data_IF_729215428272
#
_entry.id   IF_729215428272
#
_cell.length_a   1.000
_cell.length_b   1.000
_cell.length_c   1.000
_cell.angle_alpha   90.00
_cell.angle_beta   90.00
_cell.angle_gamma   90.00
#
_symmetry.space_group_name_H-M   'P 1'
#
loop_
_entity.id
_entity.type
_entity.pdbx_description
1 polymer ?
#
# COMPACT_ATOMS: atom_id res chain seq x y z
N UNK A 1 4.63 -28.95 -5.57
CA UNK A 1 5.46 -27.47 -6.07
C UNK A 1 4.27 -26.74 -5.89
N UNK A 2 4.16 -26.15 -4.55
CA UNK A 2 3.82 -24.84 -4.18
C UNK A 2 3.23 -23.65 -4.90
N UNK A 3 2.08 -23.61 -5.54
CA UNK A 3 1.05 -22.23 -6.23
C UNK A 3 1.51 -21.47 -5.51
N UNK A 4 2.15 -20.17 -5.42
CA UNK A 4 2.17 -19.21 -5.19
C UNK A 4 1.29 -18.03 -6.12
N UNK A 5 0.84 -18.26 -7.17
CA UNK A 5 -0.10 -17.26 -8.02
C UNK A 5 -1.14 -16.51 -7.55
N UNK A 6 -1.55 -15.51 -7.65
CA UNK A 6 -3.07 -14.65 -7.03
C UNK A 6 -3.20 -14.35 -8.53
N UNK A 7 -4.82 -13.88 -8.35
CA UNK A 7 -5.07 -13.17 -9.37
C UNK A 7 -5.79 -11.87 -8.17
N UNK A 8 -4.88 -10.68 -8.91
CA UNK A 8 -5.74 -9.13 -8.06
C UNK A 8 -6.65 -8.59 -8.91
N UNK A 9 -7.93 -9.17 -9.36
CA UNK A 9 -8.37 -7.81 -9.77
C UNK A 9 -8.45 -7.80 -11.43
N UNK A 10 -8.16 -9.12 -11.37
CA UNK A 10 -7.45 -9.13 -13.16
C UNK A 10 -6.33 -9.25 -13.67
N UNK A 11 -5.37 -9.00 -12.56
CA UNK A 11 -3.82 -8.61 -13.00
C UNK A 11 -3.29 -10.13 -11.71
N UNK A 12 -2.96 -11.33 -13.04
CA UNK A 12 -2.11 -11.93 -12.43
C UNK A 12 -0.62 -11.68 -11.84
N UNK A 13 -0.36 -12.51 -10.25
CA UNK A 13 0.93 -11.97 -9.50
C UNK A 13 1.46 -13.20 -9.43
N UNK A 14 3.02 -13.65 -9.65
CA UNK A 14 3.51 -14.89 -9.78
C UNK A 14 3.43 -15.49 -8.19
N UNK A 15 3.50 -14.32 -7.64
CA UNK A 15 3.64 -14.74 -5.75
C UNK A 15 2.33 -13.48 -4.82
N UNK A 16 1.92 -13.43 -4.02
CA UNK A 16 1.43 -12.56 -3.19
C UNK A 16 1.88 -11.10 -2.69
N UNK A 17 3.35 -11.26 -2.85
CA UNK A 17 3.76 -10.02 -2.56
C UNK A 17 4.10 -8.66 -3.27
N UNK A 18 3.78 -7.61 -2.92
CA UNK A 18 3.98 -5.75 -3.33
C UNK A 18 4.44 -5.78 -2.29
N UNK A 19 5.85 -5.06 -3.30
CA UNK A 19 6.66 -3.66 -2.27
C UNK A 19 5.33 -2.36 -2.35
N UNK A 20 5.38 -2.35 -0.98
CA UNK A 20 4.11 -1.24 -0.69
C UNK A 20 4.43 0.21 -0.94
N UNK A 21 3.84 1.42 -1.26
CA UNK A 21 4.42 2.69 -1.34
C UNK A 21 5.00 3.29 -0.36
N UNK A 22 6.03 4.19 -0.84
CA UNK A 22 6.49 4.77 0.07
C UNK A 22 7.98 4.92 0.70
N UNK A 23 8.48 3.25 0.75
CA UNK A 23 9.16 2.48 0.88
C UNK A 23 9.87 1.90 -0.08
N UNK A 24 9.80 1.86 -1.25
CA UNK A 24 10.41 1.34 -2.22
C UNK A 24 10.50 2.65 -3.59
N UNK A 25 10.07 3.82 -3.31
CA UNK A 25 10.31 4.45 -4.06
C UNK A 25 9.83 4.44 -5.47
N UNK A 26 10.37 4.04 -6.90
CA UNK A 26 10.34 3.96 -7.97
C UNK A 26 11.03 2.69 -8.38
N UNK A 27 11.65 1.26 -7.63
CA UNK A 27 12.22 0.71 -7.64
C UNK A 27 13.79 0.28 -8.05
N UNK A 28 14.37 1.49 -8.18
CA UNK A 28 15.71 1.73 -9.30
C UNK A 28 16.84 1.38 -8.03
N UNK A 29 16.99 1.73 -7.08
CA UNK A 29 17.76 1.36 -6.15
C UNK A 29 17.75 0.24 -5.74
N UNK A 30 16.50 -0.63 -5.65
CA UNK A 30 16.65 -1.99 -5.28
C UNK A 30 16.87 -2.89 -6.55
N UNK A 31 16.78 -2.12 -7.45
CA UNK A 31 16.62 -3.05 -8.92
C UNK A 31 18.45 -3.42 -9.06
N UNK A 32 19.04 -2.46 -8.74
CA UNK A 32 21.09 -1.71 -8.71
C UNK A 32 21.40 -3.59 -6.97
N UNK A 33 20.55 -3.48 -6.11
CA UNK A 33 21.17 -4.65 -5.34
C UNK A 33 20.26 -6.16 -5.68
N UNK A 34 19.54 -6.69 -5.95
CA UNK A 34 18.59 -7.60 -6.68
C UNK A 34 18.02 -7.74 -7.88
N UNK A 35 17.93 -8.63 -8.68
CA UNK A 35 16.54 -8.59 -9.23
C UNK A 35 14.91 -8.38 -8.54
N UNK A 36 14.53 -7.73 -8.82
CA UNK A 36 13.02 -7.21 -8.33
C UNK A 36 12.13 -7.45 -8.78
N UNK A 37 12.05 -8.19 -10.41
CA UNK A 37 11.06 -9.03 -11.08
C UNK A 37 10.78 -10.84 -10.15
N UNK A 38 11.60 -10.77 -8.90
CA UNK A 38 11.02 -11.35 -8.16
C UNK A 38 9.58 -11.21 -7.35
N UNK A 39 9.61 -10.16 -7.50
CA UNK A 39 8.30 -9.55 -6.95
C UNK A 39 7.03 -9.66 -7.89
N UNK A 40 5.45 -10.03 -7.03
CA UNK A 40 4.36 -9.97 -8.11
C UNK A 40 4.13 -8.58 -8.22
N UNK A 41 4.46 -7.49 -7.35
CA UNK A 41 4.39 -6.46 -8.29
C UNK A 41 5.03 -4.98 -7.32
N UNK A 42 5.21 -4.26 -7.57
CA UNK A 42 5.27 -2.80 -6.40
C UNK A 42 4.24 -1.59 -7.07
N UNK A 43 3.81 -1.10 -5.46
CA UNK A 43 3.53 0.03 -5.81
C UNK A 43 4.38 1.29 -5.92
N UNK A 44 4.61 1.99 -6.93
CA UNK A 44 5.24 3.02 -6.45
C UNK A 44 4.91 4.28 -5.92
N UNK A 45 6.13 5.64 -5.72
CA UNK A 45 5.97 6.87 -4.54
C UNK A 45 4.70 7.47 -4.95
N UNK A 46 3.93 7.61 -4.15
CA UNK A 46 2.63 8.51 -3.98
C UNK A 46 3.16 9.17 -4.43
N UNK A 47 1.90 9.83 -6.18
CA UNK A 47 2.61 10.79 -6.75
C UNK A 47 1.01 12.15 -6.97
N UNK A 48 1.19 12.75 -6.89
CA UNK A 48 0.39 14.32 -6.71
C UNK A 48 0.50 14.99 -8.24
N UNK A 49 -0.83 15.72 -8.68
CA UNK A 49 -0.71 16.19 -9.88
C UNK A 49 0.76 17.12 -9.99
N UNK A 50 0.51 18.23 -9.29
CA UNK A 50 2.02 19.23 -8.89
C UNK A 50 3.51 18.18 -8.18
N UNK A 51 4.37 19.07 -8.55
CA UNK A 51 5.70 18.19 -7.28
C UNK A 51 5.23 18.72 -5.87
N UNK A 52 5.69 18.43 -5.01
CA UNK A 52 6.01 18.47 -3.86
C UNK A 52 7.00 18.05 -3.49
N UNK A 53 7.63 19.21 -2.46
CA UNK A 53 9.33 19.03 -1.83
C UNK A 53 9.09 17.87 -0.55
N UNK A 54 7.90 18.10 -0.01
CA UNK A 54 7.17 17.13 1.40
C UNK A 54 7.50 18.13 2.81
N UNK A 55 7.56 17.27 3.71
CA UNK A 55 7.55 18.35 4.81
C UNK A 55 8.76 18.74 4.93
N UNK A 56 8.78 19.40 6.37
CA UNK A 56 10.33 19.82 7.20
C UNK A 56 11.18 18.42 7.58
N UNK A 57 12.18 18.99 7.86
CA UNK A 57 12.85 17.78 9.17
C UNK A 57 13.43 18.30 9.97
N UNK A 58 13.23 17.37 10.96
CA UNK A 58 13.48 15.80 10.91
C UNK A 58 11.81 15.93 10.37
N UNK A 59 11.92 14.42 9.52
CA UNK A 59 10.57 14.05 9.26
C UNK A 59 10.54 12.64 9.26
N UNK A 60 11.21 11.84 9.81
CA UNK A 60 11.46 9.93 9.94
C UNK A 60 12.16 9.64 11.36
N UNK A 61 12.31 9.45 11.87
CA UNK A 61 12.64 8.72 13.37
C UNK A 61 12.44 7.46 13.88
N UNK A 62 13.27 6.62 14.07
CA UNK A 62 13.13 5.32 14.75
C UNK A 62 12.43 5.29 15.66
N UNK A 63 11.35 4.06 15.82
CA UNK A 63 10.26 3.92 17.24
C UNK A 63 10.98 2.48 18.06
N UNK A 64 10.29 1.87 18.47
CA UNK A 64 10.15 0.63 19.41
C UNK A 64 9.66 -0.62 17.83
N UNK A 65 10.41 -0.78 17.61
CA UNK A 65 10.18 -2.27 16.44
C UNK A 65 9.15 -1.59 15.05
N UNK A 66 9.70 -0.09 14.91
CA UNK A 66 9.10 0.33 14.25
C UNK A 66 9.87 1.60 13.49
N UNK A 67 9.20 2.74 12.58
CA UNK A 67 9.45 3.78 12.57
C UNK A 67 8.29 5.00 12.32
N UNK A 68 8.40 6.45 12.93
CA UNK A 68 7.93 7.29 12.50
C UNK A 68 7.79 8.02 11.49
N UNK A 69 7.34 8.40 10.46
CA UNK A 69 7.40 8.85 9.31
C UNK A 69 6.26 9.63 8.70
N UNK A 70 6.87 11.01 8.48
CA UNK A 70 5.93 12.44 8.37
C UNK A 70 6.63 13.01 7.00
N UNK A 71 6.90 12.40 5.83
CA UNK A 71 7.47 13.09 4.45
C UNK A 71 6.67 13.86 3.94
N UNK A 72 5.35 13.92 3.75
CA UNK A 72 4.61 14.80 3.26
C UNK A 72 4.72 14.44 1.65
N UNK A 73 4.26 13.20 1.03
CA UNK A 73 4.04 12.96 -0.29
C UNK A 73 5.37 13.70 -1.00
N UNK A 74 6.42 14.03 -0.81
CA UNK A 74 7.47 14.47 -1.93
C UNK A 74 7.62 13.52 -2.76
N UNK A 75 7.08 14.12 -3.84
CA UNK A 75 7.23 13.28 -5.52
C UNK A 75 7.82 14.47 -6.64
N UNK A 76 8.02 14.28 -7.86
CA UNK A 76 8.41 15.03 -8.85
C UNK A 76 7.07 15.37 -9.70
N UNK A 77 6.06 14.97 -9.16
CA UNK A 77 4.59 15.27 -10.26
C UNK A 77 4.35 14.08 -11.07
N UNK A 78 3.42 14.13 -11.60
CA UNK A 78 2.28 13.40 -12.61
C UNK A 78 3.38 13.60 -13.74
N UNK A 79 3.56 14.60 -14.29
CA UNK A 79 4.30 14.70 -15.58
C UNK A 79 5.68 13.90 -15.50
N UNK A 80 6.47 13.97 -14.67
CA UNK A 80 7.56 13.73 -14.43
C UNK A 80 7.42 12.04 -14.62
N UNK A 81 6.68 11.70 -13.75
CA UNK A 81 6.99 10.31 -13.46
C UNK A 81 6.14 9.60 -14.44
N UNK A 82 5.32 10.19 -15.52
CA UNK A 82 4.99 9.42 -16.62
C UNK A 82 5.81 10.36 -17.95
N UNK A 83 6.49 10.83 -17.86
CA UNK A 83 7.98 11.07 -19.09
C UNK A 83 9.02 10.26 -18.64
N UNK A 84 9.26 10.30 -17.67
CA UNK A 84 10.66 9.28 -16.62
C UNK A 84 10.21 8.41 -15.97
N UNK A 85 9.90 8.22 -14.98
CA UNK A 85 10.01 6.93 -14.21
C UNK A 85 9.23 5.76 -14.74
N UNK A 86 7.90 5.80 -14.96
CA UNK A 86 7.78 5.32 -15.44
C UNK A 86 8.13 4.18 -17.44
N UNK A 87 9.35 5.41 -17.51
CA UNK A 87 10.04 4.52 -18.58
C UNK A 87 11.38 3.99 -18.44
N UNK A 88 11.83 4.10 -17.03
CA UNK A 88 13.08 4.22 -16.84
C UNK A 88 12.49 2.54 -15.95
N UNK A 89 11.51 2.33 -15.56
CA UNK A 89 10.62 0.87 -15.08
C UNK A 89 11.06 -0.14 -15.98
N UNK A 90 10.31 0.40 -17.22
CA UNK A 90 10.67 -1.16 -17.98
C UNK A 90 12.04 -1.40 -18.28
N UNK A 91 12.79 -0.96 -17.85
CA UNK A 91 14.64 -1.35 -18.52
C UNK A 91 15.09 -2.56 -16.97
N UNK A 92 14.44 -2.34 -15.73
CA UNK A 92 14.91 -3.20 -14.87
C UNK A 92 13.27 -3.66 -13.61
N UNK A 93 12.23 -3.94 -14.60
CA UNK A 93 10.52 -4.33 -14.03
C UNK A 93 10.20 -4.41 -14.78
N UNK A 94 9.80 -5.94 -15.55
CA UNK A 94 8.98 -6.41 -16.94
C UNK A 94 7.42 -6.77 -16.51
N UNK A 95 7.44 -6.46 -14.92
CA UNK A 95 6.01 -6.38 -14.71
C UNK A 95 5.10 -5.19 -14.78
N UNK A 96 3.82 -5.60 -14.63
CA UNK A 96 2.86 -4.75 -13.98
C UNK A 96 3.30 -3.86 -12.76
N UNK A 97 3.12 -2.49 -12.74
CA UNK A 97 3.38 -1.50 -11.08
C UNK A 97 1.93 -1.45 -11.19
N UNK A 98 1.54 -0.87 -9.78
CA UNK A 98 0.73 -0.28 -9.14
C UNK A 98 0.69 1.30 -9.01
N UNK A 99 0.32 2.47 -9.39
CA UNK A 99 0.48 3.43 -9.39
C UNK A 99 -0.75 4.13 -8.33
N UNK A 100 0.82 4.34 -7.19
CA UNK A 100 -0.41 5.02 -5.88
C UNK A 100 -0.74 6.36 -6.61
N UNK A 101 -1.76 7.00 -6.83
CA UNK A 101 -2.50 8.34 -6.61
C UNK A 101 -2.38 8.80 -5.37
N UNK A 102 -1.85 10.11 -5.61
CA UNK A 102 -2.30 10.92 -4.28
C UNK A 102 -2.91 12.24 -4.61
N UNK A 103 -3.87 12.51 -4.04
CA UNK A 103 -4.56 13.73 -3.89
C UNK A 103 -5.16 14.60 -2.78
N UNK A 104 -6.08 15.57 -2.86
CA UNK A 104 -6.51 16.18 -1.96
C UNK A 104 -7.68 17.02 -2.25
N UNK A 105 -8.82 16.57 -3.30
CA UNK A 105 -9.57 16.88 -3.87
C UNK A 105 -9.96 15.74 -5.38
N UNK A 106 -11.12 15.49 -5.38
CA UNK A 106 -12.06 14.69 -6.31
C UNK A 106 -11.37 14.82 -8.19
N UNK A 107 -11.71 16.26 -8.15
CA UNK A 107 -10.53 16.17 -9.41
C UNK A 107 -8.97 15.97 -9.38
N UNK A 108 -8.04 15.99 -8.26
CA UNK A 108 -6.78 15.43 -8.33
C UNK A 108 -6.98 13.69 -8.82
N UNK A 109 -7.83 13.30 -7.91
CA UNK A 109 -7.68 11.69 -8.40
C UNK A 109 -8.25 11.10 -9.47
N UNK A 110 -8.93 12.11 -10.12
CA UNK A 110 -9.76 12.16 -11.55
C UNK A 110 -8.36 12.42 -12.47
N UNK A 111 -8.29 13.23 -12.57
CA UNK A 111 -6.99 13.84 -13.43
C UNK A 111 -5.52 12.89 -13.20
N UNK A 112 -5.12 12.17 -11.76
CA UNK A 112 -4.59 11.24 -11.74
C UNK A 112 -4.77 9.85 -12.35
N UNK A 113 -5.86 9.57 -12.08
CA UNK A 113 -6.56 8.42 -12.83
C UNK A 113 -6.99 7.98 -13.98
N UNK A 114 -6.99 9.36 -14.60
CA UNK A 114 -7.43 9.41 -16.22
C UNK A 114 -5.91 9.28 -17.10
N UNK A 115 -4.72 9.74 -16.61
CA UNK A 115 -3.41 9.78 -16.97
C UNK A 115 -2.63 8.48 -16.76
N UNK A 116 -2.14 7.83 -15.60
CA UNK A 116 -2.13 6.50 -15.23
C UNK A 116 -2.85 5.42 -15.92
N UNK A 117 -4.20 5.51 -16.10
CA UNK A 117 -4.89 4.79 -16.89
C UNK A 117 -4.53 4.46 -18.35
N UNK A 118 -3.91 5.29 -18.99
CA UNK A 118 -3.22 5.23 -20.07
C UNK A 118 -1.83 4.80 -20.20
N UNK A 119 -1.57 4.73 -19.29
CA UNK A 119 0.10 4.04 -18.92
C UNK A 119 0.29 1.89 -19.37
N UNK A 120 0.79 1.73 -20.45
CA UNK A 120 0.71 0.27 -20.57
C UNK A 120 1.02 -0.58 -19.68
N UNK A 121 2.73 0.55 -18.60
CA UNK A 121 3.16 -0.61 -17.42
C UNK A 121 2.25 -0.28 -16.12
N UNK A 122 0.87 0.18 -16.37
CA UNK A 122 0.52 0.42 -14.99
C UNK A 122 -0.42 -0.73 -15.02
N UNK A 123 -0.58 -1.50 -14.12
CA UNK A 123 -1.64 -2.88 -13.75
C UNK A 123 -2.91 -2.26 -12.98
N UNK A 124 -2.63 -1.39 -11.85
CA UNK A 124 -3.87 -1.26 -11.24
C UNK A 124 -3.31 0.61 -10.40
N UNK A 125 -4.25 1.11 -10.35
CA UNK A 125 -4.22 2.85 -9.86
C UNK A 125 -5.01 2.54 -7.99
N UNK A 126 -3.96 2.68 -7.49
CA UNK A 126 -4.21 2.87 -6.02
C UNK A 126 -4.32 4.38 -5.64
N UNK A 127 -5.67 4.48 -5.14
CA UNK A 127 -6.01 5.41 -4.93
C UNK A 127 -5.77 6.06 -3.09
N UNK A 128 -4.61 6.70 -2.96
CA UNK A 128 -4.65 6.72 -1.59
C UNK A 128 -5.05 8.18 -0.96
N UNK A 129 -6.18 7.75 -0.19
CA UNK A 129 -7.52 8.73 0.41
C UNK A 129 -6.50 9.08 1.31
N UNK A 130 -5.55 7.89 2.26
CA UNK A 130 -5.56 7.91 3.35
C UNK A 130 -4.79 8.84 3.74
N UNK A 131 -3.95 9.70 3.34
CA UNK A 131 -2.89 10.80 3.89
C UNK A 131 -3.11 11.75 5.07
N UNK A 132 -2.49 11.28 6.56
CA UNK A 132 -2.62 12.04 7.10
C UNK A 132 -2.14 13.09 7.59
N UNK A 133 -1.27 13.57 6.68
CA UNK A 133 -0.51 14.82 6.64
C UNK A 133 -0.85 16.37 5.75
N UNK A 134 -2.26 16.38 5.54
CA UNK A 134 -2.83 17.15 4.60
C UNK A 134 -3.16 18.18 5.30
N UNK A 135 -2.83 19.52 5.38
CA UNK A 135 -2.91 20.51 6.31
C UNK A 135 -4.25 21.03 5.63
N UNK A 136 -4.96 20.89 4.45
CA UNK A 136 -6.24 22.11 3.72
C UNK A 136 -7.40 20.84 3.65
N UNK A 137 -7.55 19.86 3.78
CA UNK A 137 -8.81 18.88 3.49
C UNK A 137 -9.36 18.04 4.55
N UNK A 138 -8.64 17.90 5.71
CA UNK A 138 -8.28 16.89 6.48
C UNK A 138 -8.56 15.65 6.34
N UNK A 139 -9.10 14.30 6.96
CA UNK A 139 -8.62 12.84 6.37
C UNK A 139 -9.68 12.79 5.83
N UNK A 140 -9.08 13.10 4.43
CA UNK A 140 -10.11 12.38 3.02
C UNK A 140 -11.00 11.51 3.43
N UNK A 141 -9.84 9.81 4.08
CA UNK A 141 -10.47 8.94 3.91
C UNK A 141 -11.02 8.36 5.08
N UNK A 142 -11.88 9.36 5.92
CA UNK A 142 -12.54 9.38 7.43
C UNK A 142 -13.62 9.49 7.09
N UNK A 143 -14.56 9.90 5.54
CA UNK A 143 -15.79 10.10 5.65
C UNK A 143 -15.80 9.21 4.00
N UNK A 144 -16.80 8.24 4.80
CA UNK A 144 -17.55 7.43 3.72
C UNK A 144 -18.00 8.13 2.60
N UNK A 145 -18.53 9.41 2.96
CA UNK A 145 -19.51 9.67 1.43
C UNK A 145 -18.08 10.34 0.81
N UNK A 146 -16.91 11.02 1.08
CA UNK A 146 -15.65 11.18 0.61
C UNK A 146 -15.01 9.99 -0.38
N UNK A 147 -14.89 8.90 0.16
CA UNK A 147 -14.31 7.81 -0.24
C UNK A 147 -15.01 7.33 -1.39
N UNK A 148 -16.59 6.87 -1.39
CA UNK A 148 -17.66 6.73 -2.58
C UNK A 148 -17.38 7.35 -3.89
N UNK A 149 -17.48 9.21 -3.52
CA UNK A 149 -17.41 9.82 -4.67
C UNK A 149 -16.06 10.14 -4.99
N UNK A 150 -15.29 10.27 -4.87
CA UNK A 150 -13.64 10.26 -5.08
C UNK A 150 -13.27 8.87 -6.10
N UNK A 151 -14.51 7.55 -5.41
CA UNK A 151 -13.62 6.35 -6.21
C UNK A 151 -14.95 6.48 -7.47
N UNK A 152 -15.98 6.65 -7.13
CA UNK A 152 -17.10 6.81 -8.57
C UNK A 152 -16.57 7.78 -9.48
N UNK A 153 -15.96 8.88 -9.40
CA UNK A 153 -15.86 10.01 -10.55
C UNK A 153 -14.25 9.26 -10.99
N UNK A 154 -13.24 8.68 -10.47
CA UNK A 154 -12.22 8.25 -10.74
C UNK A 154 -12.34 6.76 -11.99
N UNK A 155 -13.23 6.14 -11.28
CA UNK A 155 -13.71 5.09 -11.67
C UNK A 155 -14.22 5.59 -13.39
N UNK A 156 -14.63 6.50 -13.89
CA UNK A 156 -15.43 6.88 -14.97
C UNK A 156 -14.38 6.93 -16.13
N UNK A 157 -12.91 7.52 -15.78
CA UNK A 157 -12.19 8.06 -16.80
C UNK A 157 -10.96 6.69 -17.06
N UNK A 158 -11.29 6.14 -16.41
CA UNK A 158 -10.16 4.64 -16.76
C UNK A 158 -10.77 3.22 -16.58
N UNK A 159 -10.32 2.57 -17.61
CA UNK A 159 -10.27 1.02 -17.23
C UNK A 159 -9.77 0.43 -16.82
N UNK A 160 -8.58 0.86 -16.31
CA UNK A 160 -7.88 0.22 -15.04
C UNK A 160 -8.49 -0.69 -13.82
N UNK A 161 -7.87 -1.58 -12.92
CA UNK A 161 -8.48 -1.51 -11.91
C UNK A 161 -8.05 -0.08 -11.08
N UNK A 162 -8.90 -0.06 -10.28
CA UNK A 162 -9.33 0.73 -8.87
C UNK A 162 -9.05 0.27 -7.60
N UNK A 163 -7.88 0.59 -7.03
CA UNK A 163 -7.49 0.23 -5.38
C UNK A 163 -7.78 1.51 -4.84
N UNK A 164 -8.57 1.51 -3.84
CA UNK A 164 -8.77 2.32 -2.33
C UNK A 164 -7.77 2.19 -1.35
N UNK A 165 -7.10 2.76 -1.15
CA UNK A 165 -5.76 2.64 0.07
C UNK A 165 -6.56 3.31 1.42
N UNK A 166 -7.07 2.51 1.94
CA UNK A 166 -7.73 3.49 3.60
C UNK A 166 -6.61 3.68 5.00
N UNK A 167 -7.44 4.62 5.25
CA UNK A 167 -6.74 5.00 6.43
C UNK A 167 -6.96 4.11 7.76
N UNK A 168 -6.33 3.87 8.44
CA UNK A 168 -6.31 2.46 10.00
C UNK A 168 -7.35 3.73 10.77
N UNK A 169 -7.24 4.99 10.86
CA UNK A 169 -7.43 6.03 12.13
C UNK A 169 -8.65 6.51 11.50
N UNK A 170 -9.58 5.42 11.82
CA UNK A 170 -10.88 5.74 11.32
C UNK A 170 -12.27 4.83 12.69
N UNK A 171 -12.93 5.01 12.94
CA UNK A 171 -13.96 4.11 14.23
C UNK A 171 -14.24 2.74 13.23
N UNK A 172 -14.68 2.76 12.11
CA UNK A 172 -14.57 1.37 11.34
C UNK A 172 -14.47 1.67 9.70
N UNK A 173 -13.01 0.51 9.60
CA UNK A 173 -12.74 1.05 8.24
C UNK A 173 -13.38 -0.46 7.67
N UNK A 174 -14.35 -1.17 8.10
CA UNK A 174 -14.79 -1.77 7.29
C UNK A 174 -16.09 -0.98 6.18
N UNK A 175 -16.75 0.13 7.30
CA UNK A 175 -17.92 1.25 6.47
C UNK A 175 -17.44 1.77 5.53
N UNK A 176 -15.97 2.10 5.67
CA UNK A 176 -15.13 2.87 4.95
C UNK A 176 -14.61 2.09 2.89
N UNK A 177 -14.88 0.89 3.65
CA UNK A 177 -14.04 -0.30 2.56
C UNK A 177 -15.26 -0.61 1.46
N UNK A 178 -16.58 -0.56 2.34
CA UNK A 178 -18.07 -0.55 1.87
C UNK A 178 -18.25 0.60 1.05
N UNK A 179 -18.00 1.57 1.47
CA UNK A 179 -18.33 2.79 0.60
C UNK A 179 -17.25 3.01 -0.67
N UNK A 180 -16.08 2.62 -0.65
CA UNK A 180 -15.26 2.69 -1.62
C UNK A 180 -15.96 1.40 -2.55
N UNK A 181 -15.64 0.07 -2.22
CA UNK A 181 -16.72 -0.49 -3.11
C UNK A 181 -18.31 -0.63 -3.96
N UNK A 182 -18.76 0.13 -2.84
CA UNK A 182 -19.95 1.15 -3.77
C UNK A 182 -19.98 2.08 -4.58
N UNK A 183 -18.86 2.94 -4.24
CA UNK A 183 -18.09 3.55 -5.15
C UNK A 183 -18.02 3.06 -6.87
N UNK A 184 -17.43 1.58 -6.55
CA UNK A 184 -16.76 0.80 -7.54
C UNK A 184 -15.95 0.58 -7.88
N UNK A 185 -15.01 0.41 -6.44
CA UNK A 185 -13.12 0.15 -6.08
C UNK A 185 -13.22 -1.63 -6.91
N UNK A 186 -12.38 -1.83 -7.47
CA UNK A 186 -12.18 -3.04 -7.97
C UNK A 186 -11.32 -3.76 -6.48
N UNK A 187 -10.86 -2.96 -5.75
CA UNK A 187 -10.33 -3.67 -4.91
C UNK A 187 -9.85 -2.73 -3.56
N UNK A 188 -9.46 -3.41 -2.12
CA UNK A 188 -9.08 -2.00 -1.33
C UNK A 188 -7.47 -2.38 -0.76
N UNK A 189 -6.99 -1.77 -0.29
CA UNK A 189 -5.33 -1.88 0.41
C UNK A 189 -5.85 -1.56 1.56
N UNK A 190 -5.28 -1.92 2.47
CA UNK A 190 -5.87 -2.13 4.07
C UNK A 190 -4.27 -1.95 4.73
N UNK A 191 -3.81 -1.62 5.24
CA UNK A 191 -4.40 0.37 5.11
C UNK A 191 -2.55 1.01 5.21
N UNK A 192 -3.03 2.40 5.33
CA UNK A 192 -1.69 3.11 5.63
C UNK A 192 -1.04 2.91 7.32
N UNK A 193 -0.07 4.04 7.31
CA UNK A 193 0.23 3.93 8.88
C UNK A 193 -0.64 4.71 10.02
N UNK A 194 -0.41 4.03 11.32
CA UNK A 194 -1.30 5.03 12.26
C UNK A 194 -0.49 5.91 12.20
N UNK A 195 -1.36 6.87 13.13
CA UNK A 195 -1.03 7.90 13.47
C UNK A 195 -0.07 8.21 15.06
N UNK A 196 1.07 7.99 15.29
CA UNK A 196 1.91 8.16 16.63
C UNK A 196 2.49 9.82 16.38
N UNK A 197 3.62 9.29 17.72
CA UNK A 197 4.25 10.38 18.11
C UNK A 197 5.24 9.97 19.22
N UNK A 198 6.55 11.02 19.35
CA UNK A 198 8.00 10.22 20.10
C UNK A 198 7.87 12.00 20.31
N UNK A 199 8.66 12.12 22.00
CA UNK A 199 8.73 13.17 22.09
C UNK A 199 10.30 12.76 22.77
N UNK A 200 11.25 13.83 22.36
CA UNK A 200 12.44 14.32 22.53
C UNK A 200 12.80 14.42 24.61
N UNK A 201 13.26 13.67 25.27
CA UNK A 201 13.24 13.10 26.45
C UNK A 201 14.51 14.90 27.06
N UNK A 202 15.39 14.96 26.64
CA UNK A 202 16.29 16.44 26.72
C UNK A 202 15.36 17.40 26.58
N UNK A 203 15.01 17.52 25.64
CA UNK A 203 14.31 19.21 25.20
C UNK A 203 12.44 19.12 25.58
N UNK A 204 12.48 18.13 25.90
CA UNK A 204 10.44 18.14 25.44
C UNK A 204 9.62 18.18 24.41
N UNK A 205 10.25 18.50 23.39
CA UNK A 205 9.81 18.67 21.88
C UNK A 205 9.30 17.23 20.91
N UNK A 206 8.37 17.91 20.39
CA UNK A 206 8.18 16.48 19.50
C UNK A 206 9.63 16.08 18.49
N UNK A 207 9.78 15.12 18.24
CA UNK A 207 11.22 14.38 17.66
C UNK A 207 10.83 14.86 16.32
N UNK A 208 9.18 14.72 15.91
CA UNK A 208 9.66 15.04 14.12
C UNK A 208 8.84 16.58 13.96
N UNK A 209 9.21 16.91 12.99
CA UNK A 209 8.77 18.28 12.74
C UNK A 209 7.51 18.81 12.69
N UNK A 210 6.57 17.73 12.12
CA UNK A 210 5.13 17.86 12.19
C UNK A 210 4.65 17.49 13.32
N UNK A 211 5.26 17.08 14.48
CA UNK A 211 4.68 16.98 15.90
C UNK A 211 4.06 14.87 16.02
N UNK A 212 3.03 14.56 15.21
CA UNK A 212 2.98 13.34 14.68
C UNK A 212 3.07 13.27 13.23
N UNK A 213 3.12 11.86 12.81
CA UNK A 213 3.78 11.32 12.12
C UNK A 213 2.73 9.22 11.96
N UNK A 214 2.74 9.28 10.63
CA UNK A 214 2.28 7.52 11.12
C UNK A 214 3.70 6.90 11.41
N UNK A 215 3.28 5.83 12.14
CA UNK A 215 3.69 4.79 12.57
C UNK A 215 3.78 3.71 12.00
N UNK A 216 4.87 2.79 11.60
CA UNK A 216 4.78 1.85 10.90
C UNK A 216 5.92 0.32 11.33
N UNK A 217 5.90 -0.56 11.28
CA UNK A 217 6.83 -1.65 11.68
C UNK A 217 6.08 -2.89 12.31
N UNK A 218 7.05 -3.53 12.45
CA UNK A 218 6.41 -4.93 13.09
C UNK A 218 5.74 -4.58 14.27
N UNK A 219 5.31 -3.61 15.37
CA UNK A 219 4.49 -3.36 16.03
C UNK A 219 3.27 -3.02 15.70
N UNK A 220 3.19 -2.85 14.35
CA UNK A 220 1.35 -2.86 13.81
C UNK A 220 0.74 -3.98 13.38
N UNK A 221 1.69 -4.89 13.48
CA UNK A 221 1.57 -6.39 12.72
C UNK A 221 -0.20 -6.88 13.15
N UNK A 222 -0.51 -6.96 14.12
CA UNK A 222 -1.82 -7.61 14.96
C UNK A 222 -3.12 -6.03 14.80
N UNK A 223 -2.51 -5.01 14.77
CA UNK A 223 -3.89 -4.03 14.26
C UNK A 223 -3.82 -4.20 12.58
N UNK A 224 -2.97 -4.48 12.16
CA UNK A 224 -2.79 -4.04 10.67
C UNK A 224 -3.93 -5.73 9.87
N UNK A 225 -3.57 -6.21 10.71
CA UNK A 225 -4.45 -7.98 10.47
C UNK A 225 -5.61 -8.00 11.23
N UNK A 226 -6.37 -7.76 12.18
CA UNK A 226 -7.22 -7.19 12.48
C UNK A 226 -8.40 -6.56 11.45
N UNK A 227 -7.45 -4.52 10.84
CA UNK A 227 -8.28 -4.40 9.75
C UNK A 227 -8.30 -5.04 8.62
N UNK A 228 -7.54 -5.68 8.33
CA UNK A 228 -7.80 -6.87 7.15
C UNK A 228 -8.81 -7.79 7.67
N UNK A 229 -8.90 -8.78 8.44
CA UNK A 229 -10.07 -9.49 8.70
C UNK A 229 -11.43 -8.76 8.74
N UNK A 230 -11.56 -7.60 9.59
CA UNK A 230 -12.66 -6.66 9.22
C UNK A 230 -12.91 -5.85 7.90
N UNK A 231 -12.38 -5.78 7.33
CA UNK A 231 -12.28 -5.21 5.90
C UNK A 231 -12.91 -6.48 4.86
N UNK A 232 -12.24 -7.69 5.35
CA UNK A 232 -13.21 -9.28 4.21
C UNK A 232 -14.46 -9.03 4.76
N UNK A 233 -14.78 -9.26 6.05
CA UNK A 233 -16.42 -9.15 6.25
C UNK A 233 -17.13 -8.07 5.78
N UNK A 234 -16.86 -7.17 5.30
CA UNK A 234 -17.18 -5.53 4.41
C UNK A 234 -17.46 -5.86 3.38
N UNK A 235 -16.23 -6.22 2.34
CA UNK A 235 -16.44 -6.66 0.83
C UNK A 235 -16.38 -7.56 0.16
N UNK A 236 -16.56 -7.73 -0.73
CA UNK A 236 -16.50 -8.84 -1.74
C UNK A 236 -15.54 -8.64 -3.00
N UNK A 237 -14.69 -7.44 -2.68
CA UNK A 237 -13.58 -7.36 -3.89
C UNK A 237 -12.17 -7.60 -3.17
N UNK A 238 -11.23 -7.63 -4.31
CA UNK A 238 -10.00 -8.58 -3.28
C UNK A 238 -9.65 -7.22 -2.78
N UNK A 239 -8.62 -7.94 -1.64
CA UNK A 239 -7.67 -6.64 -0.39
C UNK A 239 -5.95 -7.28 -1.04
N UNK A 240 -5.30 -5.75 -0.71
CA UNK A 240 -3.88 -5.69 -0.14
C UNK A 240 -3.59 -5.61 1.31
N UNK A 241 -3.24 -6.62 1.84
CA UNK A 241 -3.17 -6.45 3.47
C UNK A 241 -1.79 -5.55 3.46
N UNK A 242 -1.44 -4.91 4.09
CA UNK A 242 -0.66 -3.76 4.67
C UNK A 242 -0.63 -3.35 6.20
N UNK A 243 0.54 -3.59 6.44
CA UNK A 243 1.39 -3.10 8.03
C UNK A 243 1.68 -4.50 8.76
N UNK A 244 3.20 -4.40 9.25
CA UNK A 244 4.06 -4.85 9.83
C UNK A 244 3.92 -6.52 9.51
N UNK A 245 4.23 -6.62 8.57
CA UNK A 245 4.57 -7.92 7.56
C UNK A 245 6.02 -7.88 7.74
N UNK A 246 6.68 -8.77 7.95
CA UNK A 246 7.99 -9.01 8.60
C UNK A 246 8.67 -10.59 8.01
N UNK A 247 7.56 -11.44 7.57
CA UNK A 247 8.22 -12.73 7.66
C UNK A 247 6.86 -12.88 6.66
N UNK A 248 7.70 -14.41 6.15
CA UNK A 248 6.73 -15.25 5.26
C UNK A 248 5.64 -15.91 6.03
N UNK A 249 5.62 -16.00 7.46
CA UNK A 249 4.31 -16.24 8.04
C UNK A 249 3.63 -15.37 8.58
N UNK A 250 4.19 -14.24 8.20
CA UNK A 250 3.28 -12.94 8.58
C UNK A 250 1.85 -12.96 7.18
N UNK A 251 3.17 -13.45 6.03
CA UNK A 251 2.23 -13.11 4.65
C UNK A 251 0.96 -14.39 4.79
N UNK A 252 1.02 -15.17 5.28
CA UNK A 252 0.21 -16.33 5.77
C UNK A 252 -1.18 -15.61 6.05
N UNK A 253 -0.15 -15.50 8.20
CA UNK A 253 -1.62 -14.88 8.48
C UNK A 253 -2.31 -13.69 7.60
N UNK A 254 -1.86 -12.86 6.90
CA UNK A 254 -2.48 -11.72 6.60
C UNK A 254 -3.09 -12.69 5.35
N UNK A 255 -3.18 -13.76 4.66
CA UNK A 255 -3.83 -14.28 3.85
C UNK A 255 -4.96 -15.11 4.32
N UNK A 256 -4.55 -15.45 5.69
CA UNK A 256 -6.21 -16.23 6.18
C UNK A 256 -6.66 -15.43 6.73
N UNK A 257 -6.77 -13.86 6.87
CA UNK A 257 -7.66 -13.05 7.44
C UNK A 257 -7.99 -12.30 6.08
N UNK A 258 -7.97 -12.74 5.12
CA UNK A 258 -8.29 -12.34 3.68
C UNK A 258 -8.02 -11.35 2.86
N UNK A 259 -7.01 -11.51 2.63
CA UNK A 259 -5.73 -10.70 1.99
C UNK A 259 -5.62 -11.74 0.80
N UNK A 260 -5.85 -11.09 -0.76
CA UNK A 260 -5.15 -11.54 -1.82
C UNK A 260 -3.93 -11.48 -1.94
N UNK A 261 -3.16 -10.08 -1.62
CA UNK A 261 -1.79 -9.73 -1.73
C UNK A 261 -1.66 -9.06 -0.83
N UNK A 262 -0.07 -9.13 -0.62
CA UNK A 262 0.45 -8.80 1.05
C UNK A 262 1.80 -7.42 0.53
N UNK A 263 1.02 -6.53 0.85
CA UNK A 263 2.40 -5.01 0.67
C UNK A 263 3.34 -5.13 2.28
N UNK A 264 4.20 -5.49 1.56
CA UNK A 264 5.44 -5.16 2.38
C UNK A 264 6.55 -3.94 2.32
N UNK A 265 6.25 -3.02 3.42
CA UNK A 265 6.74 -1.31 3.58
C UNK A 265 8.16 -1.55 4.53
N UNK A 266 8.11 -1.30 5.58
CA UNK A 266 8.77 -1.05 6.71
C UNK A 266 9.96 -2.18 7.15
N UNK A 267 9.98 -3.16 6.66
CA UNK A 267 10.86 -4.14 6.63
C UNK A 267 11.98 -4.20 5.70
N UNK A 268 11.17 -3.39 4.30
CA UNK A 268 12.12 -3.08 3.21
C UNK A 268 13.02 -2.16 3.86
N UNK A 269 12.66 -1.41 4.39
CA UNK A 269 13.59 0.00 5.12
C UNK A 269 14.73 -0.40 5.75
N UNK A 270 14.55 -1.38 7.06
CA UNK A 270 15.30 -2.12 7.86
C UNK A 270 15.93 -3.07 7.53
N UNK A 271 15.87 -3.83 6.14
CA UNK A 271 16.82 -4.81 5.58
C UNK A 271 16.06 -4.85 4.03
N UNK A 272 17.03 -3.99 3.51
CA UNK A 272 16.79 -4.14 1.66
C UNK A 272 16.54 -5.57 1.06
N UNK A 273 17.13 -6.52 1.94
CA UNK A 273 16.61 -7.91 1.04
C UNK A 273 15.42 -8.26 1.16
N UNK A 274 14.92 -7.83 2.33
CA UNK A 274 13.46 -8.67 3.69
C UNK A 274 12.28 -8.96 2.85
N UNK A 275 11.96 -8.41 1.02
CA UNK A 275 10.96 -8.79 0.10
C UNK A 275 11.66 -10.00 -0.32
N UNK A 276 12.66 -10.38 -1.24
CA UNK A 276 13.25 -10.75 -1.34
C UNK A 276 13.60 -12.56 -0.28
N UNK A 277 13.97 -11.79 0.57
CA UNK A 277 13.66 -13.31 1.67
C UNK A 277 12.45 -14.21 2.02
N UNK A 278 11.32 -13.48 2.35
CA UNK A 278 10.18 -13.51 2.39
C UNK A 278 9.47 -14.07 1.11
N UNK A 279 9.84 -13.91 0.31
CA UNK A 279 9.36 -14.39 -1.18
C UNK A 279 10.17 -15.98 -1.23
N UNK A 280 11.75 -15.75 -0.92
CA UNK A 280 11.96 -16.96 -1.06
C UNK A 280 11.95 -18.18 0.01
N UNK A 281 11.24 -17.85 1.71
CA UNK A 281 10.89 -18.48 2.13
C UNK A 281 9.49 -18.86 2.28
N UNK A 282 8.42 -18.37 1.48
CA UNK A 282 7.06 -18.35 1.02
C UNK A 282 6.87 -20.47 0.80
N UNK A 283 7.64 -20.48 0.09
CA UNK A 283 7.37 -22.44 -0.25
C UNK A 283 7.55 -23.04 0.58
N UNK A 284 8.96 -23.01 1.72
CA UNK A 284 9.24 -23.66 2.96
C UNK A 284 7.93 -23.66 3.42
N UNK A 285 7.50 -22.51 4.45
CA UNK A 285 5.96 -21.80 4.77
C UNK A 285 5.07 -22.95 5.23
N UNK A 286 4.59 -22.72 3.85
CA UNK A 286 3.41 -23.14 2.72
C UNK A 286 3.70 -24.85 2.99
N UNK A 287 4.68 -25.54 3.12
CA UNK A 287 5.36 -26.90 3.09
C UNK A 287 4.93 -27.42 4.46
N UNK A 288 5.59 -26.72 5.67
CA UNK A 288 5.23 -26.68 6.87
C UNK A 288 3.72 -26.28 7.15
N UNK A 289 2.93 -25.64 6.83
CA UNK A 289 1.56 -25.18 6.97
C UNK A 289 0.39 -26.08 6.42
N UNK A 290 0.70 -27.23 5.17
CA UNK A 290 0.11 -28.08 4.16
C UNK A 290 -0.45 -27.12 2.95
N UNK A 291 0.29 -26.03 3.22
CA UNK A 291 -0.19 -25.14 1.89
C UNK A 291 0.21 -25.60 0.66
N UNK A 292 -0.84 -26.12 -0.25
CA UNK A 292 -0.30 -26.41 -1.74
C UNK A 292 -1.33 -25.46 -2.64
N UNK A 293 -1.95 -24.34 -2.22
CA UNK A 293 -2.35 -23.16 -3.76
C UNK A 293 -2.68 -22.25 -2.15
N UNK A 294 -2.22 -20.95 -1.92
CA UNK A 294 -2.23 -19.53 -2.19
C UNK A 294 -3.15 -19.14 -1.92
N UNK A 295 -4.01 -19.49 -3.30
CA UNK A 295 -5.43 -18.76 -4.09
C UNK A 295 -6.37 -19.33 -3.06
N UNK A 296 -6.15 -20.45 -2.16
CA UNK A 296 -7.02 -21.42 -1.16
C UNK A 296 -6.98 -21.17 -0.16
N UNK A 297 -6.12 -20.43 0.46
CA UNK A 297 -6.20 -19.85 1.84
C UNK A 297 -6.43 -18.33 2.09
N UNK A 298 -7.21 -18.12 1.10
CA UNK A 298 -7.79 -16.52 1.16
C UNK A 298 -8.97 -16.76 2.14
N UNK A 299 -9.33 -15.87 3.53
CA UNK A 299 -9.90 -15.88 4.34
C UNK A 299 -10.24 -16.91 5.03
N UNK A 300 -9.65 -18.12 4.95
CA UNK A 300 -9.68 -19.32 5.70
C UNK A 300 -9.99 -19.00 7.35
N UNK A 301 -9.69 -18.19 7.86
CA UNK A 301 -10.01 -17.85 9.04
C UNK A 301 -11.21 -17.28 9.26
N UNK A 302 -12.52 -16.81 8.21
CA UNK A 302 -13.42 -16.81 8.10
C UNK A 302 -14.39 -18.24 8.36
N UNK A 303 -14.30 -19.08 8.13
CA UNK A 303 -14.56 -20.10 8.04
C UNK A 303 -14.88 -21.21 9.37
N UNK A 304 -14.67 -20.52 10.48
CA UNK A 304 -14.46 -20.99 11.86
C UNK A 304 -15.87 -20.42 12.84
#
# INVERSE_FOLDING_TARGET
MVKTKVNLAGLTLDNPIIAASGTFGYGKEFSEIYDINILGSFAFKGTTVEPRKGNPVPRIAEGNDGILLSVGLQNPGMEHVISSELKEIKGYFKKKVIANAAGFSVEYFVILSENFGKQKNVGIIELNVSCPNVKEGGIIGSSPEKVFNITKEAKKVTDKPIFVKLSPCVTDIGEIAKSAEEGGADGITVANALTGMRIDLKTGKPIIANKTAGYAGKAIFPIALRNVYKVYEAVSIPIIGVGGVSSAEDVIEMMYAGATAVGIGTAGLINPFALKEIIEELPFDAEKYNIEDFSSIIGLSHRF
#
